data_IF_854758267388
#
_entry.id   IF_854758267388
#
_cell.length_a   1.000
_cell.length_b   1.000
_cell.length_c   1.000
_cell.angle_alpha   90.00
_cell.angle_beta   90.00
_cell.angle_gamma   90.00
#
_symmetry.space_group_name_H-M   'P 1'
#
loop_
_entity.id
_entity.type
_entity.pdbx_description
1 polymer ?
#
# COMPACT_ATOMS: atom_id res chain seq x y z
N UNK A 1 0.32 -27.98 -1.24
CA UNK A 1 0.71 -27.00 -0.31
C UNK A 1 -0.11 -25.73 -0.91
N UNK A 2 -0.96 -25.24 -0.08
CA UNK A 2 -2.17 -24.29 -0.02
C UNK A 2 -1.72 -23.25 -0.24
N UNK A 3 -1.78 -22.37 -1.41
CA UNK A 3 -1.78 -21.08 -1.63
C UNK A 3 -2.16 -20.49 -0.25
N UNK A 4 -1.69 -19.68 0.52
CA UNK A 4 -2.37 -18.66 1.63
C UNK A 4 -2.93 -17.44 0.35
N UNK A 5 -3.64 -17.71 -0.55
CA UNK A 5 -4.41 -16.25 -1.12
C UNK A 5 -4.94 -15.37 -0.19
N UNK A 6 -3.97 -13.97 -0.36
CA UNK A 6 -4.21 -12.90 -0.11
C UNK A 6 -5.68 -12.73 -0.47
N UNK A 7 -7.01 -12.39 0.43
CA UNK A 7 -7.87 -12.76 -0.08
C UNK A 7 -8.12 -11.42 -1.23
N UNK A 8 -8.88 -11.87 -2.77
CA UNK A 8 -8.92 -10.83 -3.43
C UNK A 8 -9.31 -9.70 -2.96
N UNK A 9 -8.59 -8.35 -2.85
CA UNK A 9 -8.74 -7.38 -3.17
C UNK A 9 -8.16 -6.67 -4.50
N UNK A 10 -9.07 -8.09 -5.79
CA UNK A 10 -9.09 -7.54 -6.91
C UNK A 10 -10.37 -6.91 -7.73
N UNK A 11 -10.06 -5.90 -8.02
CA UNK A 11 -10.53 -5.31 -8.56
C UNK A 11 -9.92 -4.44 -9.07
N UNK A 12 -8.80 -4.93 -10.40
CA UNK A 12 -8.86 -3.86 -11.28
C UNK A 12 -10.18 -4.29 -11.93
N UNK A 13 -11.15 -2.87 -12.17
CA UNK A 13 -12.19 -3.19 -13.10
C UNK A 13 -11.63 -2.39 -14.51
N UNK A 14 -10.92 -3.49 -15.00
CA UNK A 14 -11.10 -3.53 -16.50
C UNK A 14 -12.10 -3.96 -16.89
N UNK A 15 -13.24 -2.51 -18.07
CA UNK A 15 -14.08 -2.94 -18.18
C UNK A 15 -14.49 -3.95 -19.19
N UNK A 16 -15.22 -4.85 -18.91
CA UNK A 16 -16.27 -5.79 -19.65
C UNK A 16 -18.00 -6.11 -18.57
N UNK A 17 -18.29 -5.27 -18.99
CA UNK A 17 -20.01 -5.74 -19.07
C UNK A 17 -20.36 -6.87 -18.36
N UNK A 18 -20.99 -7.07 -16.78
CA UNK A 18 -22.25 -7.67 -17.02
C UNK A 18 -22.94 -7.27 -15.10
N UNK A 19 -24.46 -7.28 -15.56
CA UNK A 19 -24.65 -6.30 -13.67
C UNK A 19 -24.48 -7.19 -12.36
N UNK A 20 -24.18 -6.50 -11.62
CA UNK A 20 -24.84 -6.88 -10.41
C UNK A 20 -24.45 -5.82 -9.19
N UNK A 21 -25.25 -5.35 -8.59
CA UNK A 21 -25.39 -3.98 -7.66
C UNK A 21 -24.91 -4.63 -6.49
N UNK A 22 -23.59 -3.42 -6.20
CA UNK A 22 -23.15 -3.28 -4.87
C UNK A 22 -22.39 -1.94 -5.04
N UNK A 23 -22.87 -0.84 -4.42
CA UNK A 23 -22.35 0.61 -4.22
C UNK A 23 -21.14 0.37 -3.36
N UNK A 24 -19.99 0.85 -3.98
CA UNK A 24 -18.85 0.69 -3.17
C UNK A 24 -18.48 2.14 -3.22
N UNK A 25 -18.63 2.77 -2.24
CA UNK A 25 -17.99 4.41 -2.04
C UNK A 25 -16.73 4.32 -3.01
N UNK A 26 -16.75 4.96 -4.31
CA UNK A 26 -15.57 5.20 -4.97
C UNK A 26 -14.96 6.59 -4.30
N UNK A 27 -13.56 6.31 -3.93
CA UNK A 27 -12.61 6.83 -3.95
C UNK A 27 -11.79 6.94 -4.90
N UNK A 28 -12.06 8.20 -5.99
CA UNK A 28 -11.78 8.11 -7.23
C UNK A 28 -9.65 8.27 -6.97
N UNK A 29 -8.99 7.44 -6.05
CA UNK A 29 -7.72 7.74 -6.38
C UNK A 29 -6.89 6.76 -7.53
N UNK A 30 -6.07 7.15 -7.73
CA UNK A 30 -5.23 6.39 -8.89
C UNK A 30 -4.29 5.03 -7.81
N UNK A 31 -4.22 4.07 -8.50
CA UNK A 31 -3.64 2.89 -7.72
C UNK A 31 -2.11 3.18 -8.18
N UNK A 32 -1.36 2.98 -7.21
CA UNK A 32 0.02 2.76 -6.90
C UNK A 32 0.10 1.19 -7.78
N UNK A 33 1.68 1.02 -8.56
CA UNK A 33 2.05 -0.25 -8.56
C UNK A 33 2.54 -0.72 -7.06
N UNK A 34 2.09 -2.02 -6.90
CA UNK A 34 2.52 -2.21 -5.53
C UNK A 34 2.70 -4.27 -5.71
N UNK A 35 4.09 -4.50 -5.81
CA UNK A 35 4.22 -5.97 -5.54
C UNK A 35 4.72 -6.30 -3.72
N UNK A 36 4.35 -8.09 -3.85
CA UNK A 36 4.43 -8.28 -2.32
C UNK A 36 4.68 -9.35 -2.07
N UNK A 37 5.89 -9.25 -1.24
CA UNK A 37 6.25 -11.08 -1.07
C UNK A 37 6.51 -11.50 0.50
N UNK A 38 6.32 -12.71 0.34
CA UNK A 38 6.39 -13.58 1.73
C UNK A 38 7.29 -14.08 1.61
N UNK A 39 8.12 -14.05 2.86
CA UNK A 39 9.42 -14.85 2.99
C UNK A 39 8.74 -16.03 4.73
N UNK A 40 9.70 -16.74 4.92
CA UNK A 40 9.50 -17.42 6.76
C UNK A 40 9.68 -16.01 7.57
N UNK A 41 10.25 -14.89 7.14
CA UNK A 41 10.38 -13.71 8.48
C UNK A 41 9.59 -12.95 8.47
N UNK A 42 8.37 -12.49 7.27
CA UNK A 42 7.54 -11.78 6.88
C UNK A 42 7.41 -11.54 5.64
N UNK A 43 6.34 -10.45 5.55
CA UNK A 43 5.58 -10.15 3.96
C UNK A 43 6.56 -8.70 4.02
N UNK A 44 6.42 -8.43 2.86
CA UNK A 44 7.46 -6.78 2.50
C UNK A 44 6.44 -6.66 1.05
N UNK A 45 6.13 -5.24 1.05
CA UNK A 45 5.52 -4.56 0.40
C UNK A 45 6.59 -3.65 -0.28
N UNK A 46 5.97 -3.44 -1.48
CA UNK A 46 7.24 -2.36 -2.26
C UNK A 46 6.20 -1.80 -3.43
N UNK A 47 6.06 -0.51 -2.87
CA UNK A 47 4.89 0.62 -3.37
C UNK A 47 6.36 2.15 -4.36
N UNK A 48 5.83 1.65 -5.35
CA UNK A 48 6.36 2.80 -6.65
C UNK A 48 5.50 4.24 -6.35
N UNK A 49 6.43 5.02 -5.49
CA UNK A 49 5.78 6.43 -4.83
C UNK A 49 6.96 7.67 -5.66
N UNK A 50 7.65 7.51 -6.93
CA UNK A 50 8.52 8.77 -6.98
C UNK A 50 7.83 10.03 -6.70
N UNK A 51 9.00 10.74 -6.17
CA UNK A 51 8.51 12.23 -6.36
C UNK A 51 7.87 12.62 -4.98
N UNK A 52 7.32 11.65 -4.55
CA UNK A 52 6.47 12.04 -2.90
C UNK A 52 7.66 11.89 -1.45
N UNK A 53 7.67 13.08 -0.75
CA UNK A 53 8.52 12.78 -0.01
C UNK A 53 7.72 12.30 1.73
N UNK A 54 8.49 12.02 2.95
CA UNK A 54 8.10 11.48 3.87
C UNK A 54 6.41 11.77 4.34
N UNK A 55 6.52 12.84 4.17
CA UNK A 55 5.19 13.90 4.71
C UNK A 55 3.99 13.84 4.03
N UNK A 56 3.89 13.01 2.44
CA UNK A 56 3.32 12.99 1.72
C UNK A 56 2.61 11.31 1.91
N UNK A 57 3.44 10.80 2.46
CA UNK A 57 2.64 9.09 2.94
C UNK A 57 2.67 9.02 4.23
N UNK A 58 1.12 8.14 4.27
CA UNK A 58 0.85 7.45 5.44
C UNK A 58 0.83 5.74 5.48
N UNK A 59 1.20 5.55 6.38
CA UNK A 59 1.17 3.94 6.69
C UNK A 59 0.29 4.05 8.43
N UNK A 60 -0.93 3.25 8.32
CA UNK A 60 -2.04 3.22 8.86
C UNK A 60 -1.90 1.36 9.24
N UNK A 61 -2.62 1.11 10.68
CA UNK A 61 -3.07 -0.20 10.70
C UNK A 61 -4.30 -0.20 10.84
N UNK A 62 -5.96 0.02 10.33
CA UNK A 62 -7.03 -0.51 10.76
C UNK A 62 -7.58 -1.58 11.42
N UNK A 63 -8.70 -1.58 11.91
CA UNK A 63 -8.92 -2.60 12.58
C UNK A 63 -9.12 -4.05 11.62
N UNK A 64 -9.27 -5.09 12.29
CA UNK A 64 -9.33 -6.47 11.43
C UNK A 64 -7.93 -6.47 10.62
N UNK A 65 -6.70 -6.09 11.30
CA UNK A 65 -5.55 -6.25 10.55
C UNK A 65 -5.23 -5.74 9.22
N UNK A 66 -6.16 -4.46 8.73
CA UNK A 66 -5.98 -4.34 7.71
C UNK A 66 -4.95 -3.04 7.25
N UNK A 67 -3.65 -3.10 6.97
CA UNK A 67 -2.91 -2.41 6.34
C UNK A 67 -3.03 -1.29 5.08
N UNK A 68 -3.22 -0.35 5.61
CA UNK A 68 -3.74 0.69 4.94
C UNK A 68 -2.26 1.69 4.38
N UNK A 69 -2.08 2.27 3.38
CA UNK A 69 -1.36 3.30 2.78
C UNK A 69 -1.89 4.01 1.98
N UNK A 70 -1.71 5.26 2.65
CA UNK A 70 -2.10 6.40 1.91
C UNK A 70 -1.19 7.11 1.41
N UNK A 71 -1.14 7.71 -0.13
CA UNK A 71 -0.43 8.87 0.04
C UNK A 71 -1.37 10.15 -0.40
N UNK A 72 -0.95 11.25 -0.30
CA UNK A 72 -1.56 12.73 -0.47
C UNK A 72 -0.56 13.43 -1.24
N UNK A 73 -0.20 14.07 -2.14
CA UNK A 73 0.96 14.86 -2.71
C UNK A 73 0.74 15.08 -4.09
N UNK A 74 1.05 16.32 -4.34
CA UNK A 74 1.20 16.81 -5.71
C UNK A 74 2.92 16.36 -5.49
N UNK A 75 2.96 15.49 -6.81
CA UNK A 75 4.60 15.21 -6.74
C UNK A 75 5.09 16.82 -7.61
N UNK A 76 6.21 17.19 -7.02
CA UNK A 76 6.27 18.47 -7.70
C UNK A 76 6.58 18.67 -8.81
N UNK A 77 4.84 19.33 -9.76
CA UNK A 77 4.77 19.67 -10.93
C UNK A 77 4.95 21.20 -10.86
N UNK A 78 5.63 21.80 -11.90
CA UNK A 78 6.30 23.07 -12.16
C UNK A 78 5.05 24.11 -12.38
N UNK A 79 4.40 24.18 -11.63
CA UNK A 79 3.59 25.67 -11.32
C UNK A 79 5.03 25.93 -10.67
N UNK A 80 5.64 25.43 -10.02
CA UNK A 80 7.06 25.95 -9.27
C UNK A 80 8.75 25.89 -9.29
N UNK A 81 8.76 25.09 -10.46
CA UNK A 81 9.96 24.96 -11.05
C UNK A 81 10.84 25.27 -12.06
N UNK A 82 9.58 25.86 -12.56
CA UNK A 82 9.86 27.35 -14.03
C UNK A 82 9.70 28.08 -13.01
N UNK A 83 10.66 28.60 -12.04
CA UNK A 83 10.55 29.67 -11.31
C UNK A 83 9.37 31.09 -11.81
N UNK A 84 9.51 31.90 -11.02
CA UNK A 84 8.69 33.55 -11.92
C UNK A 84 9.95 34.04 -12.48
N UNK A 85 10.89 33.84 -12.30
CA UNK A 85 11.97 33.83 -13.09
C UNK A 85 12.77 32.91 -14.47
N UNK A 86 12.13 32.02 -14.11
CA UNK A 86 12.31 31.10 -15.64
C UNK A 86 10.61 31.35 -16.27
N UNK A 87 9.70 31.68 -15.81
CA UNK A 87 8.41 31.57 -16.85
C UNK A 87 9.08 33.21 -17.65
N UNK A 88 9.49 34.44 -16.93
CA UNK A 88 9.68 35.54 -17.31
C UNK A 88 11.18 34.90 -18.55
N UNK A 89 12.06 34.11 -18.38
CA UNK A 89 12.79 33.92 -19.65
C UNK A 89 12.23 32.69 -20.36
N UNK A 90 10.85 32.59 -20.56
CA UNK A 90 10.34 31.71 -21.25
C UNK A 90 10.17 30.61 -21.33
N UNK A 91 10.25 29.99 -20.49
CA UNK A 91 10.34 28.53 -19.77
C UNK A 91 9.10 28.14 -19.93
N UNK A 92 8.48 27.00 -20.69
CA UNK A 92 7.66 26.67 -20.86
C UNK A 92 7.72 24.84 -20.71
N UNK A 93 6.30 24.27 -19.99
CA UNK A 93 6.02 22.21 -20.80
C UNK A 93 6.33 22.10 -22.23
N UNK A 94 6.80 21.33 -22.59
CA UNK A 94 6.71 20.93 -23.96
C UNK A 94 5.38 19.90 -23.71
N UNK A 95 5.65 18.77 -22.58
CA UNK A 95 4.78 17.95 -22.90
C UNK A 95 4.58 17.25 -21.48
N UNK A 96 3.73 16.79 -20.60
CA UNK A 96 3.59 16.35 -19.27
C UNK A 96 2.35 15.03 -19.08
N UNK A 97 3.83 13.74 -19.35
CA UNK A 97 3.33 12.62 -18.75
C UNK A 97 3.12 12.43 -17.50
N UNK A 98 3.83 12.97 -16.61
CA UNK A 98 3.70 12.58 -15.50
C UNK A 98 2.45 12.94 -14.52
N UNK A 99 1.72 12.25 -13.98
CA UNK A 99 0.55 12.55 -13.52
C UNK A 99 0.99 13.30 -11.93
N UNK A 100 0.66 14.49 -11.74
CA UNK A 100 0.25 15.51 -10.91
C UNK A 100 0.26 15.27 -9.53
N UNK A 101 -1.08 14.50 -9.87
CA UNK A 101 -1.84 13.95 -8.22
C UNK A 101 -1.94 12.68 -8.17
N UNK A 102 -0.35 12.49 -7.64
CA UNK A 102 -1.00 10.97 -6.49
C UNK A 102 -1.76 10.94 -5.01
N UNK A 103 -3.12 11.15 -5.43
CA UNK A 103 -3.56 10.69 -4.17
C UNK A 103 -3.99 8.76 -4.02
N UNK A 104 -3.34 8.08 -3.34
CA UNK A 104 -3.84 7.03 -3.45
C UNK A 104 -3.93 6.89 -2.26
N UNK A 105 -4.96 5.56 -2.14
CA UNK A 105 -5.04 4.64 -1.28
C UNK A 105 -4.80 2.62 -1.34
N UNK A 106 -4.18 2.44 -0.70
CA UNK A 106 -4.15 1.07 -0.83
C UNK A 106 -4.69 -0.11 0.64
N UNK A 107 -5.43 -0.73 0.87
CA UNK A 107 -5.71 -1.58 1.79
C UNK A 107 -5.45 -2.96 1.72
N UNK A 108 -4.64 -3.30 3.08
CA UNK A 108 -4.42 -4.81 2.78
C UNK A 108 -4.44 -5.99 3.99
N UNK A 109 -5.41 -6.67 3.50
CA UNK A 109 -5.76 -7.70 4.97
C UNK A 109 -4.24 -8.08 4.78
N UNK A 110 -3.73 -8.13 6.53
CA UNK A 110 -2.27 -9.24 6.75
C UNK A 110 -3.20 -10.40 6.92
N UNK A 111 -2.32 -11.60 6.74
CA UNK A 111 -2.65 -12.75 7.93
C UNK A 111 -2.78 -12.55 8.94
N UNK A 112 -3.06 -14.16 9.76
CA UNK A 112 -2.98 -14.09 10.82
C UNK A 112 -1.99 -14.25 11.61
N UNK A 113 -1.26 -14.97 10.86
CA UNK A 113 0.34 -14.65 11.22
C UNK A 113 1.59 -13.51 11.47
N UNK A 114 0.73 -12.70 11.04
CA UNK A 114 1.41 -11.08 10.87
C UNK A 114 1.60 -10.19 12.23
N UNK A 115 2.77 -10.37 12.91
CA UNK A 115 2.85 -9.37 14.04
C UNK A 115 2.70 -8.02 14.19
N UNK A 116 1.32 -8.02 14.67
CA UNK A 116 1.33 -6.08 13.90
C UNK A 116 1.91 -5.19 15.05
N UNK A 117 2.38 -5.78 15.87
CA UNK A 117 3.73 -5.07 16.68
C UNK A 117 5.31 -4.51 16.00
N UNK A 118 5.24 -5.39 14.89
CA UNK A 118 6.55 -5.39 14.11
C UNK A 118 6.34 -5.02 13.10
N UNK A 119 5.47 -3.85 12.68
CA UNK A 119 5.66 -3.23 11.33
C UNK A 119 6.78 -1.96 11.00
N UNK A 120 7.05 -1.68 10.12
CA UNK A 120 8.28 -0.92 9.74
C UNK A 120 7.80 -0.56 8.16
N UNK A 121 8.39 0.85 7.94
CA UNK A 121 8.16 1.81 6.69
C UNK A 121 9.46 2.01 6.35
N UNK A 122 9.70 2.11 5.31
CA UNK A 122 11.13 2.91 5.03
C UNK A 122 11.09 3.48 3.28
N UNK A 123 11.12 4.81 2.70
CA UNK A 123 11.04 5.06 1.49
C UNK A 123 12.67 5.68 0.96
N UNK A 124 13.02 5.37 -0.10
CA UNK A 124 14.29 5.25 -0.90
C UNK A 124 14.19 5.29 -2.30
N UNK A 125 14.75 5.83 -2.57
CA UNK A 125 15.11 6.03 -4.20
C UNK A 125 13.68 6.26 -4.94
N UNK A 126 12.29 6.53 -4.35
CA UNK A 126 11.28 6.58 -5.45
C UNK A 126 10.45 5.49 -4.76
N UNK A 127 11.09 4.19 -3.73
CA UNK A 127 10.20 3.07 -3.32
C UNK A 127 9.77 3.25 -2.19
N UNK A 128 8.48 3.05 -1.38
CA UNK A 128 8.37 2.78 -0.34
C UNK A 128 8.08 1.41 0.33
N UNK A 129 8.94 0.54 1.16
CA UNK A 129 9.23 -0.42 1.59
C UNK A 129 8.21 -0.60 2.96
N UNK A 130 7.59 -1.43 2.79
CA UNK A 130 6.64 -1.52 4.11
C UNK A 130 6.91 -3.04 4.79
N UNK A 131 7.76 -3.77 5.68
CA UNK A 131 7.64 -4.69 5.98
C UNK A 131 6.70 -5.17 7.03
N UNK A 132 6.30 -6.20 7.30
CA UNK A 132 5.85 -7.02 7.90
C UNK A 132 6.32 -8.38 8.94
N UNK A 133 6.63 -8.24 10.07
CA UNK A 133 7.37 -9.67 10.82
C UNK A 133 6.02 -10.82 10.81
N UNK A 134 6.70 -11.61 11.07
CA UNK A 134 5.10 -12.97 11.17
C UNK A 134 5.25 -12.99 12.28
N UNK A 135 4.40 -13.43 13.42
CA UNK A 135 4.46 -13.17 14.95
C UNK A 135 5.11 -14.71 15.24
N UNK A 136 6.01 -14.75 16.64
CA UNK A 136 6.31 -16.19 16.62
C UNK A 136 5.48 -17.23 17.01
N UNK A 137 5.21 -18.55 16.50
CA UNK A 137 4.83 -19.63 16.53
C UNK A 137 4.41 -19.93 17.81
N UNK A 138 2.81 -19.53 18.16
CA UNK A 138 2.08 -19.51 19.30
C UNK A 138 2.78 -21.37 19.78
N UNK A 139 3.19 -21.42 20.49
CA UNK A 139 2.81 -22.60 21.39
C UNK A 139 2.00 -23.71 21.17
N UNK A 140 2.07 -24.59 20.00
CA UNK A 140 1.00 -25.31 20.29
C UNK A 140 0.48 -26.06 22.02
N UNK A 141 -0.51 -26.39 22.36
CA UNK A 141 -1.04 -26.34 23.66
C UNK A 141 -0.74 -27.37 24.18
N UNK A 142 -0.41 -27.68 25.46
CA UNK A 142 -0.33 -28.81 26.30
C UNK A 142 -1.19 -29.74 26.19
N UNK A 143 -1.12 -31.05 26.44
CA UNK A 143 -2.01 -32.18 27.31
C UNK A 143 -2.22 -32.18 28.48
N UNK A 144 -3.59 -31.80 28.47
CA UNK A 144 -4.57 -32.58 29.89
C UNK A 144 -4.95 -33.37 30.07
N UNK A 145 -3.96 -34.50 30.98
CA UNK A 145 -4.69 -35.54 31.28
C UNK A 145 -6.00 -35.64 32.14
N UNK A 146 -6.72 -36.25 31.94
CA UNK A 146 -8.41 -36.84 31.85
C UNK A 146 -7.94 -37.53 33.07
N UNK A 147 -8.20 -37.32 34.51
CA UNK A 147 -8.64 -38.32 35.51
C UNK A 147 -9.91 -38.65 36.06
N UNK A 148 -10.37 -40.28 35.82
CA UNK A 148 -11.63 -40.65 35.60
C UNK A 148 -11.81 -41.54 37.26
N UNK A 149 -12.32 -40.78 38.02
CA UNK A 149 -12.92 -41.16 39.30
C UNK A 149 -14.28 -42.26 39.53
#
# INVERSE_FOLDING_TARGET
MEKKVFPPSFTHSRSSSREGNQKEEEGNGRSVSVDIAESQKGYVFYFDVPGLSKSDIQVTLEEKNVLVVKGGGKRKREEEVVSEEEEAKGCKYLRMERNAYTRFMRKFRLPVDADLSAISARCENGVLTVSVEKAPPVAKSKTVDITVS
#
